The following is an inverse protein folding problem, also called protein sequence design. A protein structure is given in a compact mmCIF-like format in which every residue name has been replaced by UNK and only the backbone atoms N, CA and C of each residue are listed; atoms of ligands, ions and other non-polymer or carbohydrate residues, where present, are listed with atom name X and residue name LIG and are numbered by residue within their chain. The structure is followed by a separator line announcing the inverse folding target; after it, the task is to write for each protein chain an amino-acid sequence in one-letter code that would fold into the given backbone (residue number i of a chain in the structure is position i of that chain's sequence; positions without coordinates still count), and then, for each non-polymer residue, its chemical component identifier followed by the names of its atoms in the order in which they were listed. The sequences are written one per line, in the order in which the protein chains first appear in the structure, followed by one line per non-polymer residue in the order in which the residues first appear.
data_IF_817880286446
#
_entry.id   IF_817880286446
#
_cell.length_a   1.000
_cell.length_b   1.000
_cell.length_c   1.000
_cell.angle_alpha   90.00
_cell.angle_beta   90.00
_cell.angle_gamma   90.00
#
_symmetry.space_group_name_H-M   'P 1'
#
loop_
_entity.id
_entity.type
_entity.pdbx_description
1 polymer ?
#
# COMPACT_ATOMS: atom_id res chain seq x y z
N UNK A 1 23.04 15.75 1.83
CA UNK A 1 22.06 14.80 0.64
C UNK A 1 20.62 15.85 -0.04
N UNK A 2 19.61 15.39 0.93
CA UNK A 2 18.62 16.54 0.58
C UNK A 2 18.63 17.93 0.36
N UNK A 3 19.05 18.21 1.83
CA UNK A 3 19.50 19.97 2.03
C UNK A 3 20.81 20.54 1.11
N UNK A 4 21.79 19.79 1.21
CA UNK A 4 22.80 19.96 0.29
C UNK A 4 22.47 20.00 -1.35
N UNK A 5 21.61 19.35 -1.88
CA UNK A 5 20.82 19.49 -2.94
C UNK A 5 19.81 20.85 -3.10
N UNK A 6 18.85 21.14 -2.26
CA UNK A 6 18.24 22.49 -1.86
C UNK A 6 19.36 23.73 -1.74
N UNK A 7 20.43 23.56 -1.15
CA UNK A 7 21.01 24.75 -1.28
C UNK A 7 21.96 24.70 -3.13
N UNK A 8 22.51 23.76 -3.33
CA UNK A 8 22.76 24.26 -4.52
C UNK A 8 21.79 24.48 -6.02
N UNK A 9 20.57 23.84 -5.21
CA UNK A 9 19.06 24.51 -6.24
C UNK A 9 18.79 26.17 -6.20
N UNK A 10 19.33 26.88 -4.80
CA UNK A 10 18.76 27.87 -4.69
C UNK A 10 20.38 28.59 -4.99
N UNK A 11 21.47 28.09 -4.89
CA UNK A 11 22.59 29.01 -5.48
C UNK A 11 22.50 29.26 -7.07
N UNK A 12 22.19 27.33 -7.93
CA UNK A 12 22.15 28.02 -9.40
C UNK A 12 21.09 28.82 -10.09
N UNK A 13 19.95 29.03 -9.02
CA UNK A 13 18.60 29.65 -9.13
C UNK A 13 18.97 31.46 -9.43
N UNK A 14 20.01 31.87 -8.09
CA UNK A 14 20.62 32.69 -7.82
C UNK A 14 21.97 33.58 -8.65
N UNK A 15 22.67 32.23 -9.35
CA UNK A 15 23.28 32.92 -10.43
C UNK A 15 22.71 32.97 -11.56
N UNK A 16 21.72 32.99 -11.89
CA UNK A 16 20.83 32.82 -13.09
C UNK A 16 19.78 33.88 -13.76
N UNK A 17 18.81 33.85 -12.06
CA UNK A 17 18.22 34.93 -12.10
C UNK A 17 18.90 36.42 -11.75
N UNK A 18 18.64 37.36 -12.80
CA UNK A 18 18.75 38.56 -12.12
C UNK A 18 18.23 39.51 -10.47
N UNK A 19 18.55 39.74 -9.81
CA UNK A 19 17.82 40.25 -8.89
C UNK A 19 16.64 41.15 -9.46
N UNK A 20 15.67 41.30 -9.16
CA UNK A 20 14.65 42.39 -9.65
C UNK A 20 15.82 43.98 -8.76
N UNK A 21 15.27 45.05 -9.25
CA UNK A 21 15.32 46.49 -8.70
C UNK A 21 14.62 47.08 -7.79
N UNK A 22 15.08 46.91 -6.50
CA UNK A 22 14.81 47.02 -5.03
C UNK A 22 13.59 48.79 -5.46
N UNK A 23 13.71 49.08 -6.19
CA UNK A 23 12.93 50.47 -5.86
C UNK A 23 13.23 50.95 -7.86
N UNK A 24 11.72 50.92 -8.18
CA UNK A 24 11.68 51.66 -9.26
C UNK A 24 11.29 52.17 -9.70
N UNK A 25 11.31 53.33 -8.77
CA UNK A 25 10.35 54.72 -8.74
C UNK A 25 11.87 55.46 -9.10
N UNK A 26 13.25 54.90 -8.78
CA UNK A 26 14.40 55.46 -9.11
C UNK A 26 14.35 55.64 -10.87
N UNK A 27 14.08 54.94 -11.45
CA UNK A 27 14.26 54.38 -12.92
C UNK A 27 13.43 55.36 -13.30
N UNK A 28 14.53 55.63 -14.49
CA UNK A 28 13.39 56.38 -15.76
C UNK A 28 12.60 55.55 -16.64
N UNK A 29 11.78 56.26 -17.45
CA UNK A 29 10.76 55.64 -18.35
C UNK A 29 11.81 55.12 -19.35
N UNK A 30 12.88 55.23 -20.05
CA UNK A 30 13.44 54.78 -21.02
C UNK A 30 14.21 53.24 -20.15
N UNK A 31 14.78 53.56 -19.01
CA UNK A 31 14.71 52.09 -18.35
C UNK A 31 13.99 51.09 -18.07
N UNK A 32 12.93 52.12 -17.74
CA UNK A 32 11.53 50.31 -17.19
C UNK A 32 11.33 49.82 -18.21
N UNK A 33 11.38 50.55 -19.87
CA UNK A 33 10.64 50.07 -21.04
C UNK A 33 12.10 48.82 -21.25
N UNK A 34 13.04 49.30 -21.33
CA UNK A 34 14.48 48.30 -21.44
C UNK A 34 13.89 47.18 -20.16
N UNK A 35 13.81 47.50 -19.25
CA UNK A 35 14.03 46.04 -18.41
C UNK A 35 13.04 44.95 -18.55
N UNK A 36 11.75 46.07 -18.80
CA UNK A 36 10.55 44.94 -19.30
C UNK A 36 10.71 43.95 -20.46
N UNK A 37 11.40 44.67 -21.67
CA UNK A 37 11.72 43.86 -22.67
C UNK A 37 12.79 42.95 -22.89
N UNK A 38 13.48 43.12 -21.56
CA UNK A 38 14.57 41.85 -21.40
C UNK A 38 14.09 41.54 -20.69
N UNK A 39 13.12 41.86 -19.55
CA UNK A 39 12.71 39.80 -19.10
C UNK A 39 11.97 39.08 -19.83
N UNK A 40 10.75 39.75 -20.89
CA UNK A 40 10.19 39.55 -21.68
C UNK A 40 11.27 38.55 -22.42
N UNK A 41 12.09 38.67 -23.08
CA UNK A 41 13.05 37.72 -23.95
C UNK A 41 13.70 36.68 -22.87
N UNK A 42 14.37 37.02 -21.90
CA UNK A 42 14.73 36.00 -20.75
C UNK A 42 13.45 35.26 -20.35
N UNK A 43 12.37 35.74 -20.23
CA UNK A 43 10.67 34.41 -19.74
C UNK A 43 11.03 33.47 -21.07
N UNK A 44 10.96 33.97 -22.10
CA UNK A 44 10.83 33.22 -23.68
C UNK A 44 12.02 32.58 -23.80
N UNK A 45 12.93 32.81 -23.46
CA UNK A 45 14.27 31.81 -23.47
C UNK A 45 14.21 30.79 -22.82
N UNK A 46 13.59 30.83 -21.25
CA UNK A 46 13.47 30.05 -20.13
C UNK A 46 11.94 29.03 -20.76
N UNK A 47 11.40 29.56 -20.83
CA UNK A 47 10.11 28.62 -21.15
C UNK A 47 10.52 27.49 -22.21
N UNK A 48 11.12 27.71 -23.28
CA UNK A 48 11.72 27.39 -24.46
C UNK A 48 12.83 25.80 -23.88
N UNK A 49 13.63 26.74 -23.04
CA UNK A 49 14.59 25.68 -22.46
C UNK A 49 13.53 24.40 -21.57
N UNK A 50 12.95 25.08 -20.32
CA UNK A 50 11.91 24.14 -19.49
C UNK A 50 11.10 23.15 -20.74
N UNK A 51 10.47 23.74 -21.77
CA UNK A 51 9.93 22.44 -22.57
C UNK A 51 10.82 21.40 -23.10
N UNK A 52 12.05 21.85 -23.55
CA UNK A 52 13.05 20.92 -24.32
C UNK A 52 13.30 19.99 -23.42
N UNK A 53 13.52 20.90 -21.93
CA UNK A 53 14.07 19.32 -20.64
C UNK A 53 12.90 18.49 -20.17
N UNK A 54 11.59 19.23 -20.35
CA UNK A 54 10.17 18.23 -20.16
C UNK A 54 10.33 17.67 -20.78
N UNK A 55 10.58 17.51 -21.97
CA UNK A 55 10.11 16.43 -23.36
C UNK A 55 11.42 15.68 -23.31
N UNK A 56 12.44 16.16 -22.89
CA UNK A 56 13.38 14.54 -22.23
C UNK A 56 13.38 13.79 -21.43
N UNK A 57 12.60 14.35 -20.31
CA UNK A 57 12.03 13.95 -18.71
C UNK A 57 10.96 13.12 -19.46
N UNK A 58 10.05 13.30 -20.31
CA UNK A 58 8.94 12.62 -20.40
C UNK A 58 9.00 11.04 -21.36
N UNK A 59 10.30 11.37 -22.51
CA UNK A 59 11.14 10.19 -22.91
C UNK A 59 11.31 9.27 -21.76
N UNK A 60 12.60 9.69 -21.28
CA UNK A 60 13.40 9.07 -20.07
C UNK A 60 12.30 7.97 -19.64
N UNK A 61 11.23 8.40 -19.04
CA UNK A 61 9.59 8.62 -18.26
C UNK A 61 9.63 7.03 -19.16
N UNK A 62 8.81 7.23 -20.06
CA UNK A 62 8.48 6.05 -21.44
C UNK A 62 9.50 4.89 -21.03
N UNK A 63 11.11 5.51 -21.54
CA UNK A 63 11.76 4.30 -21.63
C UNK A 63 11.87 3.88 -20.81
N UNK A 64 11.96 4.53 -19.53
CA UNK A 64 12.00 3.50 -18.17
C UNK A 64 10.83 2.26 -18.08
N UNK A 65 9.35 3.03 -18.64
CA UNK A 65 8.49 2.18 -18.13
C UNK A 65 8.65 0.97 -19.07
N UNK A 66 8.61 1.16 -20.40
CA UNK A 66 9.10 -0.05 -21.65
C UNK A 66 9.94 -1.15 -21.01
N UNK A 67 11.45 -0.21 -20.44
CA UNK A 67 12.23 -1.55 -19.85
C UNK A 67 11.99 -2.33 -18.90
N UNK A 68 10.93 -1.44 -18.01
CA UNK A 68 10.59 -2.16 -16.82
C UNK A 68 9.84 -2.80 -16.91
N UNK A 69 8.80 -3.39 -18.46
CA UNK A 69 8.51 -4.25 -18.62
C UNK A 69 8.93 -5.15 -19.17
N UNK A 70 10.06 -4.90 -20.14
CA UNK A 70 10.95 -5.88 -20.65
C UNK A 70 11.93 -6.87 -19.37
N UNK A 71 12.06 -6.18 -18.64
CA UNK A 71 12.96 -6.66 -16.95
C UNK A 71 12.20 -7.81 -16.54
N UNK A 72 10.85 -7.38 -16.44
CA UNK A 72 9.93 -7.96 -15.78
C UNK A 72 9.49 -9.51 -16.53
N UNK A 73 9.41 -9.12 -18.06
CA UNK A 73 8.99 -10.26 -18.68
C UNK A 73 10.07 -11.45 -18.98
N UNK A 74 10.92 -10.64 -18.68
CA UNK A 74 12.32 -11.83 -18.41
C UNK A 74 12.44 -12.47 -17.83
N UNK A 75 12.03 -11.61 -16.36
CA UNK A 75 12.23 -12.70 -15.14
C UNK A 75 11.03 -13.35 -14.73
N UNK A 76 10.11 -13.27 -15.95
CA UNK A 76 8.88 -14.22 -15.89
C UNK A 76 8.41 -14.02 -14.35
N UNK A 77 6.28 -13.75 -14.70
CA UNK A 77 5.87 -13.99 -13.08
C UNK A 77 6.32 -14.83 -11.82
N UNK A 78 6.60 -15.91 -12.43
CA UNK A 78 7.82 -16.75 -11.32
C UNK A 78 9.00 -16.85 -11.46
N UNK A 79 9.41 -15.64 -10.27
CA UNK A 79 11.01 -15.34 -10.27
C UNK A 79 11.75 -17.28 -9.31
N UNK A 80 12.43 -17.63 -10.47
CA UNK A 80 13.00 -19.08 -10.43
C UNK A 80 13.80 -18.98 -9.17
N UNK A 81 12.85 -19.96 -7.92
CA UNK A 81 14.00 -19.83 -6.48
C UNK A 81 15.42 -20.74 -6.60
N UNK A 82 16.29 -20.02 -5.88
CA UNK A 82 17.68 -20.56 -5.84
C UNK A 82 17.28 -21.73 -5.07
N UNK A 83 17.88 -22.99 -5.52
CA UNK A 83 17.57 -24.49 -5.04
C UNK A 83 18.61 -24.62 -4.16
N UNK A 84 18.33 -24.57 -3.17
CA UNK A 84 18.85 -24.41 -1.83
C UNK A 84 19.21 -26.47 -2.15
N UNK A 85 20.43 -26.77 -1.48
CA UNK A 85 20.33 -28.26 -1.06
C UNK A 85 20.50 -28.50 0.03
N UNK A 86 18.88 -29.03 0.28
CA UNK A 86 17.98 -29.53 1.47
C UNK A 86 18.53 -30.94 1.32
N UNK A 87 19.13 -31.93 2.26
CA UNK A 87 19.16 -32.98 2.71
C UNK A 87 17.90 -32.89 3.38
N UNK A 88 17.03 -34.26 2.54
CA UNK A 88 15.60 -34.81 3.64
C UNK A 88 15.99 -35.26 5.25
N UNK A 89 17.05 -35.82 5.75
CA UNK A 89 17.35 -36.05 6.81
C UNK A 89 17.91 -35.12 7.50
N UNK A 90 18.69 -34.18 7.65
CA UNK A 90 19.26 -32.91 8.25
C UNK A 90 18.16 -32.39 8.98
N UNK A 91 17.29 -31.57 8.93
CA UNK A 91 16.10 -31.78 9.36
C UNK A 91 15.25 -32.68 10.33
N UNK A 92 15.16 -33.89 9.99
CA UNK A 92 15.13 -35.05 10.51
C UNK A 92 16.18 -35.53 11.68
N UNK A 93 17.26 -35.33 11.76
CA UNK A 93 18.20 -35.96 12.76
C UNK A 93 18.04 -34.86 13.89
N UNK A 94 17.95 -33.02 13.26
CA UNK A 94 18.08 -32.33 14.42
C UNK A 94 16.89 -32.29 14.86
N UNK A 95 15.78 -33.00 15.03
CA UNK A 95 14.36 -33.46 15.75
C UNK A 95 14.61 -34.39 16.49
N UNK A 96 15.67 -35.31 16.32
CA UNK A 96 16.15 -36.51 17.28
C UNK A 96 17.16 -36.23 18.24
N UNK A 97 17.89 -34.96 18.17
CA UNK A 97 18.52 -34.72 19.19
C UNK A 97 18.38 -33.52 20.02
N UNK A 98 16.85 -32.87 19.69
CA UNK A 98 16.18 -32.14 20.61
C UNK A 98 15.48 -32.97 21.04
N UNK A 99 15.65 -33.08 22.83
CA UNK A 99 14.34 -33.85 23.49
C UNK A 99 13.20 -33.05 23.18
N UNK A 100 11.82 -33.36 23.29
CA UNK A 100 10.59 -32.74 23.47
C UNK A 100 10.20 -31.47 24.11
N UNK A 101 10.36 -30.35 23.72
CA UNK A 101 10.07 -29.73 24.46
C UNK A 101 8.84 -28.84 23.32
N UNK A 102 7.70 -29.10 24.22
CA UNK A 102 6.79 -28.33 23.92
C UNK A 102 5.85 -28.15 22.65
N UNK A 103 5.29 -28.45 22.00
CA UNK A 103 3.67 -28.50 21.54
C UNK A 103 4.16 -27.55 20.13
N UNK A 104 4.03 -27.99 18.76
CA UNK A 104 3.08 -27.85 17.98
C UNK A 104 1.77 -28.52 18.03
N UNK A 105 0.65 -26.97 17.42
CA UNK A 105 -0.13 -27.01 17.92
C UNK A 105 -1.29 -27.70 17.07
N UNK A 106 -1.09 -29.14 16.74
CA UNK A 106 -1.40 -30.13 15.20
C UNK A 106 -2.74 -29.50 15.18
N UNK A 107 -3.49 -29.10 16.99
CA UNK A 107 -4.86 -29.62 17.02
C UNK A 107 -5.64 -29.01 16.69
N UNK A 108 -5.54 -27.43 17.02
CA UNK A 108 -5.36 -25.70 16.19
C UNK A 108 -5.77 -26.14 14.98
N UNK A 109 -4.96 -26.41 14.03
CA UNK A 109 -4.55 -26.59 12.58
C UNK A 109 -5.42 -27.51 11.98
N UNK A 110 -5.87 -28.30 12.26
CA UNK A 110 -6.66 -29.56 12.01
C UNK A 110 -8.50 -29.41 12.38
N UNK A 111 -8.64 -28.57 12.82
CA UNK A 111 -10.23 -27.95 13.22
C UNK A 111 -10.85 -27.05 12.54
N UNK A 112 -10.14 -26.58 11.51
CA UNK A 112 -10.91 -25.29 10.51
C UNK A 112 -10.86 -25.64 9.26
N UNK A 113 -10.20 -27.33 8.83
CA UNK A 113 -10.11 -27.68 7.34
C UNK A 113 -11.49 -28.06 6.66
N UNK A 114 -12.43 -28.10 7.93
CA UNK A 114 -14.14 -28.84 7.31
C UNK A 114 -14.87 -27.61 6.74
N UNK A 115 -15.00 -27.01 5.82
CA UNK A 115 -15.72 -27.90 4.54
C UNK A 115 -15.20 -26.93 3.72
N UNK A 116 -15.19 -27.29 2.28
CA UNK A 116 -14.40 -26.61 0.76
C UNK A 116 -15.57 -27.47 -0.10
N UNK A 117 -15.62 -28.60 0.23
CA UNK A 117 -15.59 -29.94 -1.03
C UNK A 117 -16.52 -30.97 -0.56
N UNK A 118 -17.22 -31.06 0.77
CA UNK A 118 -18.78 -31.76 0.85
C UNK A 118 -19.48 -31.14 -0.14
N UNK A 119 -20.13 -31.28 -1.07
CA UNK A 119 -21.10 -30.90 -1.89
C UNK A 119 -22.45 -32.32 -1.46
N UNK A 120 -23.62 -32.25 -1.10
CA UNK A 120 -24.74 -33.04 -0.40
C UNK A 120 -24.57 -33.63 0.65
N UNK A 121 -25.57 -33.69 1.87
CA UNK A 121 -26.99 -33.61 1.77
C UNK A 121 -27.74 -32.44 2.89
N UNK A 122 -28.85 -32.59 2.50
CA UNK A 122 -29.85 -31.63 3.46
C UNK A 122 -29.93 -33.10 4.89
N UNK A 123 -30.15 -32.55 5.86
CA UNK A 123 -31.27 -32.63 7.19
C UNK A 123 -31.16 -31.89 8.01
N UNK A 124 -31.16 -30.85 8.62
CA UNK A 124 -31.95 -30.74 9.82
C UNK A 124 -31.08 -30.85 11.08
N UNK A 125 -30.89 -29.36 12.03
CA UNK A 125 -30.52 -29.51 13.08
C UNK A 125 -31.66 -28.67 13.51
N UNK A 126 -32.76 -28.67 13.36
CA UNK A 126 -33.92 -27.90 13.88
C UNK A 126 -34.31 -28.40 15.18
N UNK A 127 -33.86 -29.01 16.03
CA UNK A 127 -34.45 -30.22 17.09
C UNK A 127 -33.46 -29.97 18.07
N UNK A 128 -32.83 -29.16 18.17
CA UNK A 128 -32.21 -28.56 19.97
C UNK A 128 -33.48 -27.96 20.65
N UNK A 129 -34.46 -29.16 21.23
CA UNK A 129 -35.35 -28.77 22.04
C UNK A 129 -34.75 -28.19 23.00
N UNK A 130 -34.91 -26.85 23.41
CA UNK A 130 -34.78 -25.87 25.02
C UNK A 130 -35.74 -26.71 26.17
N UNK A 131 -34.86 -27.30 27.11
CA UNK A 131 -36.02 -28.16 28.15
C UNK A 131 -36.15 -27.00 28.93
N UNK A 132 -35.35 -25.96 29.20
CA UNK A 132 -35.85 -24.95 29.94
C UNK A 132 -37.27 -24.20 30.07
N UNK A 133 -37.26 -23.91 28.38
CA UNK A 133 -38.31 -23.09 28.45
C UNK A 133 -39.96 -24.16 28.73
N UNK A 134 -40.15 -25.77 28.47
CA UNK A 134 -41.02 -26.12 28.70
C UNK A 134 -41.50 -26.03 30.41
N UNK A 135 -40.31 -26.04 31.21
CA UNK A 135 -40.85 -25.77 33.06
C UNK A 135 -41.49 -24.57 33.43
N UNK A 136 -41.08 -23.55 32.60
CA UNK A 136 -40.80 -22.05 33.04
C UNK A 136 -42.29 -21.71 32.53
N UNK A 137 -43.01 -22.74 31.15
CA UNK A 137 -44.75 -22.54 31.35
C UNK A 137 -45.57 -23.07 31.99
N UNK A 138 -44.97 -24.14 32.67
CA UNK A 138 -45.98 -25.06 33.56
C UNK A 138 -45.76 -23.98 35.18
N UNK A 139 -45.11 -23.24 35.49
CA UNK A 139 -44.89 -22.22 36.32
C UNK A 139 -45.18 -21.53 36.55
N UNK A 140 -46.25 -20.60 35.68
CA UNK A 140 -47.02 -19.51 35.81
C UNK A 140 -48.36 -20.22 35.48
N UNK A 141 -48.89 -20.18 36.44
CA UNK A 141 -49.78 -20.06 37.39
C UNK A 141 -51.15 -19.29 36.43
N UNK A 142 -52.68 -19.93 36.14
CA UNK A 142 -53.26 -20.77 37.15
C UNK A 142 -53.02 -20.07 38.82
N UNK A 143 -53.68 -18.91 39.24
CA UNK A 143 -54.65 -18.92 40.55
C UNK A 143 -55.26 -17.44 40.18
N UNK A 144 -56.16 -16.93 39.91
CA UNK A 144 -57.34 -16.23 40.62
C UNK A 144 -58.50 -15.50 39.94
N UNK A 145 -59.80 -16.02 39.89
CA UNK A 145 -61.06 -15.62 40.59
C UNK A 145 -62.04 -16.79 40.64
N UNK A 146 -62.94 -16.98 41.54
CA UNK A 146 -64.27 -16.81 41.68
C UNK A 146 -64.56 -16.83 43.12
N UNK A 147 -65.01 -15.62 43.82
CA UNK A 147 -66.60 -15.41 44.45
C UNK A 147 -67.34 -14.95 43.54
N UNK A 148 -68.50 -14.60 43.93
CA UNK A 148 -69.42 -14.88 45.03
C UNK A 148 -70.58 -15.64 44.38
N UNK A 149 -71.80 -16.00 45.12
CA UNK A 149 -72.96 -16.15 45.62
C UNK A 149 -72.85 -15.56 46.73
#
# INVERSE_FOLDING_TARGET
AAEERSAARTKYIEERVKPIPNDFNALNEAHLVSLVKEYHKQLAETEELRYDVEMKIRKQDYDINELTIKVNDIKGKFIKPTLKKVSKTTQKLQKLHKPKEEEIDFRAHLKQSTNKFALKDEHKDDDKVNFREQIQLKSTKGEHHHEEE
#
